data_IF_554610088274
#
_entry.id   IF_554610088274
#
_cell.length_a   1.000
_cell.length_b   1.000
_cell.length_c   1.000
_cell.angle_alpha   90.00
_cell.angle_beta   90.00
_cell.angle_gamma   90.00
#
_symmetry.space_group_name_H-M   'P 1'
#
loop_
_entity.id
_entity.type
_entity.pdbx_description
1 polymer ?
#
# COMPACT_ATOMS: atom_id res chain seq x y z
N UNK A 1 -7.55 15.76 -3.09
CA UNK A 1 -7.17 15.36 -1.92
C UNK A 1 -6.03 14.99 -1.52
N UNK A 2 -5.20 14.97 -0.48
CA UNK A 2 -4.14 14.94 -0.45
C UNK A 2 -4.15 13.35 -0.19
N UNK A 3 -3.56 12.14 -0.94
CA UNK A 3 -2.82 10.89 -1.26
C UNK A 3 -2.08 10.93 -0.39
N UNK A 4 -1.59 9.49 0.31
CA UNK A 4 -0.02 8.80 0.38
C UNK A 4 -0.27 7.59 0.26
N UNK A 5 0.41 6.94 -0.50
CA UNK A 5 0.31 5.73 -0.90
C UNK A 5 2.13 5.36 -0.76
N UNK A 6 1.43 4.29 -0.07
CA UNK A 6 2.77 3.44 0.78
C UNK A 6 3.31 2.28 -0.30
N UNK A 7 4.37 1.57 -0.36
CA UNK A 7 4.86 0.89 -1.35
C UNK A 7 4.58 0.71 -2.41
N UNK A 8 4.06 2.02 -3.69
CA UNK A 8 3.56 2.49 -4.58
C UNK A 8 4.12 2.02 -5.48
N UNK A 9 4.89 1.38 -5.99
CA UNK A 9 5.80 0.50 -7.17
C UNK A 9 5.38 1.41 -8.02
N UNK A 10 4.75 1.27 -9.09
CA UNK A 10 4.47 1.96 -10.59
C UNK A 10 3.08 2.79 -10.83
N UNK A 11 3.15 3.51 -9.30
CA UNK A 11 1.75 4.38 -9.30
C UNK A 11 0.86 3.65 -10.10
N UNK A 12 0.30 2.55 -9.35
CA UNK A 12 -1.16 2.13 -10.03
C UNK A 12 -2.52 2.35 -9.07
N UNK A 13 -1.79 2.83 -7.83
CA UNK A 13 -3.13 3.69 -7.43
C UNK A 13 -3.34 5.00 -7.71
N UNK A 14 -2.58 5.79 -7.97
CA UNK A 14 -2.99 6.66 -8.97
C UNK A 14 -3.90 6.55 -10.00
N UNK A 15 -3.20 5.17 -11.13
CA UNK A 15 -4.21 5.30 -11.86
C UNK A 15 -5.57 4.95 -11.27
N UNK A 16 -5.91 4.02 -10.37
CA UNK A 16 -6.96 3.46 -9.98
C UNK A 16 -7.88 5.26 -9.42
N UNK A 17 -7.00 5.81 -8.89
CA UNK A 17 -8.15 6.84 -8.90
C UNK A 17 -8.77 7.94 -9.70
N UNK A 18 -7.87 8.14 -10.88
CA UNK A 18 -8.05 8.62 -11.60
C UNK A 18 -9.02 7.77 -12.55
N UNK A 19 -9.30 6.83 -12.97
CA UNK A 19 -10.31 5.85 -13.77
C UNK A 19 -11.24 5.94 -12.61
N UNK A 20 -11.21 5.83 -11.29
CA UNK A 20 -12.56 6.42 -10.87
C UNK A 20 -13.12 7.88 -10.49
N UNK A 21 -12.56 8.67 -11.28
CA UNK A 21 -12.66 10.27 -11.13
C UNK A 21 -12.77 10.59 -9.75
N UNK A 22 -11.66 10.41 -9.13
CA UNK A 22 -11.93 10.65 -7.58
C UNK A 22 -10.35 11.99 -7.97
N UNK A 23 -10.67 13.22 -7.83
CA UNK A 23 -9.70 14.48 -7.82
C UNK A 23 -8.55 13.73 -6.70
N UNK A 24 -7.39 14.20 -6.89
CA UNK A 24 -6.16 13.95 -6.13
C UNK A 24 -5.75 15.30 -6.26
N UNK A 25 -5.26 15.85 -5.44
CA UNK A 25 -4.62 17.20 -5.54
C UNK A 25 -3.16 17.32 -5.07
N UNK A 26 -2.66 16.39 -4.36
CA UNK A 26 -1.46 15.86 -4.39
C UNK A 26 -1.09 14.24 -3.97
N UNK A 27 -0.31 13.79 -4.72
CA UNK A 27 0.12 12.59 -4.15
C UNK A 27 1.21 12.15 -4.06
N UNK A 28 1.34 11.57 -2.87
CA UNK A 28 2.72 11.42 -1.86
C UNK A 28 2.62 10.13 -2.34
N UNK A 29 4.30 9.57 -2.59
CA UNK A 29 4.38 8.03 -2.65
C UNK A 29 5.85 7.70 -1.66
N UNK A 30 5.81 6.36 -1.12
CA UNK A 30 6.85 5.40 -1.01
C UNK A 30 7.33 4.88 -1.87
N UNK A 31 8.48 4.18 -2.77
CA UNK A 31 8.74 3.26 -3.03
C UNK A 31 10.41 3.67 -3.28
N UNK A 32 11.30 2.34 -3.11
CA UNK A 32 12.70 2.35 -3.51
C UNK A 32 12.87 1.19 -4.58
N UNK A 33 12.77 1.22 -5.38
CA UNK A 33 12.50 0.35 -6.99
C UNK A 33 12.83 1.47 -8.02
N UNK A 34 14.41 1.44 -8.23
CA UNK A 34 14.51 2.90 -9.29
C UNK A 34 13.58 2.78 -10.57
N UNK A 35 13.54 0.83 -10.89
CA UNK A 35 12.96 0.93 -12.33
C UNK A 35 11.44 1.57 -11.95
N UNK A 36 10.57 1.31 -10.55
CA UNK A 36 9.01 1.65 -10.26
C UNK A 36 9.21 3.08 -10.84
N UNK A 37 9.83 4.01 -9.78
CA UNK A 37 10.19 5.04 -9.57
C UNK A 37 10.50 5.62 -11.30
N UNK A 38 10.90 5.09 -11.48
CA UNK A 38 11.10 5.74 -13.12
C UNK A 38 9.76 5.68 -14.33
N UNK A 39 9.40 4.51 -14.16
CA UNK A 39 7.71 4.25 -14.43
C UNK A 39 7.04 5.36 -14.04
N UNK A 40 6.15 5.11 -13.00
CA UNK A 40 5.27 6.31 -12.26
C UNK A 40 5.99 7.87 -12.31
N UNK A 41 7.26 8.26 -12.46
CA UNK A 41 8.08 9.49 -12.65
C UNK A 41 7.61 9.92 -14.24
N UNK A 42 7.59 8.66 -15.32
CA UNK A 42 6.92 9.33 -16.47
C UNK A 42 5.52 9.17 -16.83
N UNK A 43 4.68 8.51 -16.28
CA UNK A 43 3.44 8.61 -16.23
C UNK A 43 2.73 9.81 -15.50
N UNK A 44 3.48 9.99 -14.38
CA UNK A 44 2.54 11.67 -13.69
C UNK A 44 4.17 12.31 -12.96
N UNK A 45 4.58 13.44 -13.96
CA UNK A 45 6.08 13.72 -13.92
C UNK A 45 5.36 14.95 -12.58
N UNK A 46 4.21 15.55 -12.70
CA UNK A 46 3.83 16.67 -11.66
C UNK A 46 4.00 15.98 -9.87
N UNK A 47 3.79 14.22 -9.68
CA UNK A 47 4.00 14.14 -8.71
C UNK A 47 5.78 13.51 -8.21
N UNK A 48 6.38 14.28 -8.90
CA UNK A 48 7.99 13.39 -8.67
C UNK A 48 8.61 14.11 -7.57
N UNK A 49 8.20 15.56 -7.51
CA UNK A 49 8.45 16.26 -6.28
C UNK A 49 8.15 15.72 -4.79
N UNK A 50 7.19 14.82 -4.89
CA UNK A 50 6.26 14.46 -4.09
C UNK A 50 6.66 12.56 -3.60
N UNK A 51 7.69 12.46 -4.12
CA UNK A 51 8.66 11.25 -3.83
C UNK A 51 9.60 10.80 -2.70
N UNK A 52 8.85 10.28 -1.78
CA UNK A 52 9.30 9.91 -0.32
C UNK A 52 10.43 9.13 0.09
N UNK A 53 10.72 8.67 -0.97
CA UNK A 53 11.58 6.87 -1.02
C UNK A 53 11.53 6.00 0.02
N UNK A 54 12.48 5.38 0.84
CA UNK A 54 12.42 4.54 2.15
C UNK A 54 11.18 5.25 3.54
N UNK A 55 9.92 3.71 3.37
CA UNK A 55 9.27 3.98 4.30
C UNK A 55 9.30 4.38 5.26
N UNK A 56 10.53 3.99 5.97
CA UNK A 56 11.38 3.97 7.37
C UNK A 56 11.90 5.16 7.52
N UNK A 57 12.42 6.11 6.57
CA UNK A 57 12.71 7.50 6.72
C UNK A 57 11.90 8.14 6.66
N UNK A 58 10.43 8.38 6.60
CA UNK A 58 9.50 9.61 6.14
C UNK A 58 8.75 9.11 7.59
N UNK A 59 8.92 10.48 7.86
CA UNK A 59 8.16 11.29 9.60
C UNK A 59 6.59 11.50 9.45
N UNK A 60 6.01 10.92 9.65
CA UNK A 60 4.35 11.35 9.06
C UNK A 60 3.66 12.73 9.54
N UNK A 61 4.36 13.60 11.03
CA UNK A 61 4.53 14.65 11.18
C UNK A 61 4.92 15.76 9.87
N UNK A 62 6.05 15.17 9.38
CA UNK A 62 6.55 16.18 7.96
C UNK A 62 5.43 16.67 6.43
N UNK A 63 4.66 15.60 6.65
CA UNK A 63 3.79 15.13 5.61
C UNK A 63 2.53 16.19 6.03
N UNK A 64 1.69 16.98 5.31
CA UNK A 64 0.51 17.65 4.92
C UNK A 64 -0.74 16.65 5.92
N UNK A 65 -1.65 17.41 6.06
CA UNK A 65 -3.74 16.44 6.51
C UNK A 65 -3.38 15.37 5.12
N UNK A 66 -3.18 14.11 5.28
CA UNK A 66 -3.34 12.97 4.62
C UNK A 66 -5.12 12.43 4.41
N UNK A 67 -5.58 12.88 3.25
CA UNK A 67 -7.28 12.20 3.27
C UNK A 67 -7.20 11.12 2.84
N UNK A 68 -6.44 10.02 2.48
CA UNK A 68 -6.39 8.67 2.19
C UNK A 68 -4.84 8.24 2.32
N UNK A 69 -4.27 7.32 2.74
CA UNK A 69 -3.85 6.47 2.76
C UNK A 69 -3.96 5.13 2.50
N UNK A 70 -3.20 5.07 0.78
CA UNK A 70 -2.86 3.51 0.32
C UNK A 70 -1.69 2.81 0.17
N UNK A 71 -1.96 1.56 0.05
CA UNK A 71 -0.69 0.91 -0.15
C UNK A 71 -0.89 -0.33 0.12
N UNK A 72 0.48 -1.87 -0.24
CA UNK A 72 -0.22 -2.77 -0.33
C UNK A 72 1.60 -3.38 0.15
N UNK A 73 1.46 -3.89 2.42
CA UNK A 73 3.01 -3.96 2.64
C UNK A 73 3.38 -5.41 1.88
N UNK A 74 5.11 -5.41 1.78
CA UNK A 74 5.66 -6.51 0.92
C UNK A 74 5.23 -7.74 1.74
N UNK A 75 4.68 -8.95 0.87
CA UNK A 75 3.72 -9.98 1.18
C UNK A 75 4.59 -11.41 1.22
N UNK A 76 6.22 -11.75 0.79
CA UNK A 76 6.83 -12.18 0.74
C UNK A 76 7.05 -13.52 1.57
N UNK A 77 6.31 -12.79 3.11
CA UNK A 77 6.30 -14.22 4.09
C UNK A 77 5.70 -14.91 4.18
N UNK A 78 4.13 -13.60 3.64
CA UNK A 78 3.08 -14.58 3.39
C UNK A 78 2.68 -15.64 2.25
N UNK A 79 3.48 -15.50 1.07
CA UNK A 79 2.96 -15.95 -0.16
C UNK A 79 2.85 -17.73 -0.02
N UNK A 80 2.28 -18.52 -0.53
CA UNK A 80 1.76 -19.64 -0.42
C UNK A 80 3.64 -20.17 -1.52
N UNK A 81 3.98 -19.34 -2.38
CA UNK A 81 5.25 -19.86 -3.12
C UNK A 81 6.43 -19.92 -2.44
N UNK A 82 6.99 -19.20 -0.91
CA UNK A 82 7.95 -18.86 -0.20
C UNK A 82 8.15 -20.11 0.87
N UNK A 83 8.81 -21.41 1.14
CA UNK A 83 8.87 -22.26 2.04
C UNK A 83 9.57 -22.00 2.88
N UNK A 84 9.92 -20.20 3.06
CA UNK A 84 10.05 -20.02 4.61
C UNK A 84 9.29 -18.98 5.13
N UNK A 85 8.03 -19.40 5.07
CA UNK A 85 6.88 -18.77 5.41
C UNK A 85 7.01 -18.09 7.16
N UNK A 86 7.75 -17.03 7.40
CA UNK A 86 7.98 -16.45 8.16
C UNK A 86 7.03 -15.51 9.01
N UNK A 87 6.05 -15.70 8.18
CA UNK A 87 4.85 -14.54 8.73
C UNK A 87 5.16 -13.63 8.85
N UNK A 88 4.55 -13.01 9.88
CA UNK A 88 4.28 -11.21 10.44
C UNK A 88 6.05 -11.33 11.34
N UNK A 89 6.46 -12.51 11.36
CA UNK A 89 8.07 -12.05 12.10
C UNK A 89 9.15 -12.23 10.80
N UNK A 90 9.01 -12.12 10.06
CA UNK A 90 9.74 -11.73 8.72
C UNK A 90 9.95 -10.28 8.59
N UNK A 91 11.62 -9.78 8.30
CA UNK A 91 11.63 -8.66 7.85
C UNK A 91 10.95 -7.82 7.01
N UNK A 92 10.51 -8.54 6.09
CA UNK A 92 9.87 -7.88 5.09
C UNK A 92 8.19 -7.52 5.20
N UNK A 93 7.71 -8.68 6.33
CA UNK A 93 6.19 -8.52 6.42
C UNK A 93 6.49 -7.36 7.97
N UNK A 94 7.41 -7.26 8.54
CA UNK A 94 7.24 -6.36 9.64
C UNK A 94 7.27 -4.73 8.97
N UNK A 95 7.78 -4.58 7.73
CA UNK A 95 7.00 -3.55 6.66
C UNK A 95 5.62 -3.12 6.92
N UNK A 96 4.96 -3.85 7.22
CA UNK A 96 3.40 -3.81 7.55
C UNK A 96 3.31 -3.18 9.07
N UNK A 97 4.13 -2.81 9.52
CA UNK A 97 4.09 -1.95 11.34
C UNK A 97 4.89 -0.88 10.47
N UNK A 98 5.61 -0.96 9.51
CA UNK A 98 5.84 0.68 9.13
C UNK A 98 4.75 1.52 7.99
N UNK A 99 4.08 0.97 7.79
CA UNK A 99 2.41 1.33 7.10
C UNK A 99 1.49 2.15 8.25
N UNK A 100 1.51 0.93 9.39
CA UNK A 100 0.81 0.79 10.74
C UNK A 100 1.46 2.25 11.27
N UNK A 101 2.22 2.34 11.26
CA UNK A 101 3.32 3.85 12.01
C UNK A 101 2.74 5.07 11.33
N UNK A 102 2.82 5.28 10.05
CA UNK A 102 2.34 5.65 9.12
C UNK A 102 0.87 6.47 9.33
N UNK A 103 0.04 4.99 9.14
CA UNK A 103 -1.30 5.36 8.97
C UNK A 103 -1.85 5.93 10.66
N UNK A 104 -1.06 5.66 11.92
CA UNK A 104 -1.09 6.46 13.08
C UNK A 104 -0.97 7.77 13.39
N UNK A 105 0.36 8.10 12.52
CA UNK A 105 0.90 9.49 12.65
C UNK A 105 0.42 10.72 11.55
N UNK A 106 -0.31 10.11 10.42
CA UNK A 106 -0.91 11.22 9.37
C UNK A 106 -2.39 10.62 10.01
N UNK A 107 -2.93 9.78 10.52
CA UNK A 107 -4.57 9.98 10.65
C UNK A 107 -5.17 10.35 9.41
N UNK A 108 -5.54 9.66 8.88
CA UNK A 108 -6.31 9.56 7.45
C UNK A 108 -7.51 9.64 7.22
N UNK A 109 -8.15 10.21 6.70
CA UNK A 109 -9.70 9.90 6.91
C UNK A 109 -10.43 8.46 6.30
N UNK A 110 -9.47 8.42 5.67
CA UNK A 110 -9.64 6.76 5.04
C UNK A 110 -8.51 6.09 4.51
N UNK A 111 -8.22 4.43 4.39
CA UNK A 111 -7.41 3.62 4.19
C UNK A 111 -7.38 2.99 3.60
N UNK A 112 -7.07 2.35 2.87
CA UNK A 112 -6.76 1.35 2.08
C UNK A 112 -5.62 0.21 2.51
N UNK A 113 -5.62 -1.10 2.56
CA UNK A 113 -4.41 -1.71 2.61
C UNK A 113 -4.78 -3.35 2.34
N UNK A 114 -3.81 -3.48 1.16
CA UNK A 114 -4.09 -4.37 0.26
C UNK A 114 -2.94 -5.44 0.38
N UNK A 115 -3.75 -7.12 0.32
CA UNK A 115 -2.20 -7.99 0.53
C UNK A 115 -3.06 -9.02 -0.28
N UNK A 116 -1.74 -10.36 -0.34
CA UNK A 116 -2.14 -11.57 -0.55
C UNK A 116 -2.80 -12.41 0.15
N UNK A 117 -3.97 -13.55 -0.18
CA UNK A 117 -4.50 -14.32 0.96
C UNK A 117 -3.20 -14.97 1.71
N UNK A 118 -3.80 -14.65 2.54
CA UNK A 118 -2.76 -15.27 3.68
C UNK A 118 -3.16 -16.75 4.72
N UNK A 119 -2.69 -16.93 6.07
CA UNK A 119 -3.13 -18.02 7.05
C UNK A 119 -3.98 -17.07 8.06
N UNK A 120 -5.48 -17.45 8.27
CA UNK A 120 -6.25 -16.91 8.90
C UNK A 120 -5.72 -16.14 10.26
N UNK A 121 -4.80 -16.52 11.07
CA UNK A 121 -3.97 -15.85 12.17
C UNK A 121 -3.42 -14.57 11.71
N UNK A 122 -2.74 -14.66 10.89
CA UNK A 122 -1.90 -13.29 10.04
C UNK A 122 -3.03 -12.69 9.43
N UNK A 123 -3.95 -13.02 8.88
CA UNK A 123 -4.66 -11.96 8.67
C UNK A 123 -5.67 -11.29 9.87
N UNK A 124 -6.32 -11.77 11.18
CA UNK A 124 -6.45 -11.76 12.15
C UNK A 124 -6.03 -10.37 12.95
N UNK A 125 -4.36 -10.85 12.76
CA UNK A 125 -3.71 -10.08 13.47
C UNK A 125 -3.90 -8.50 13.05
N UNK A 126 -3.70 -8.62 11.27
CA UNK A 126 -3.58 -7.46 10.64
C UNK A 126 -5.16 -6.29 10.98
N UNK A 127 -6.09 -7.49 10.33
CA UNK A 127 -7.51 -7.07 11.02
C UNK A 127 -8.10 -6.14 12.11
N UNK A 128 -7.16 -6.72 13.51
CA UNK A 128 -7.25 -6.40 14.85
C UNK A 128 -6.58 -5.23 14.88
N UNK A 129 -5.27 -4.75 14.20
CA UNK A 129 -4.47 -3.23 14.35
C UNK A 129 -5.29 -2.54 13.39
N UNK A 130 -5.98 -3.10 12.40
CA UNK A 130 -6.97 -1.74 11.34
C UNK A 130 -8.23 -1.53 12.12
N UNK A 131 -8.72 -2.63 12.81
CA UNK A 131 -10.20 -2.45 13.25
C UNK A 131 -11.30 -2.97 12.51
N UNK A 132 -10.63 -3.52 11.29
CA UNK A 132 -12.09 -3.95 10.39
C UNK A 132 -11.84 -5.46 9.81
N UNK A 133 -12.42 -6.27 9.04
CA UNK A 133 -12.44 -6.91 8.13
C UNK A 133 -11.86 -7.18 6.80
N UNK A 134 -11.21 -7.83 6.19
CA UNK A 134 -11.23 -7.61 4.56
C UNK A 134 -12.20 -8.29 4.06
N UNK A 135 -12.73 -7.57 2.87
CA UNK A 135 -12.84 -8.32 2.06
C UNK A 135 -11.85 -8.84 0.74
N UNK A 136 -12.66 -9.93 -0.05
CA UNK A 136 -11.66 -10.68 -0.75
C UNK A 136 -12.57 -10.45 -2.08
N UNK A 137 -11.47 -9.80 -2.97
CA UNK A 137 -11.59 -9.65 -4.37
C UNK A 137 -10.54 -10.51 -5.53
N UNK A 138 -11.25 -10.89 -6.23
CA UNK A 138 -10.36 -11.57 -7.35
C UNK A 138 -11.00 -10.79 -8.71
N UNK A 139 -9.40 -10.60 -8.83
CA UNK A 139 -9.32 -10.00 -10.64
C UNK A 139 -9.93 -10.37 -11.79
N UNK A 140 -10.39 -11.51 -11.41
CA UNK A 140 -10.76 -12.80 -12.62
C UNK A 140 -12.52 -11.76 -13.17
N UNK A 141 -13.11 -10.99 -12.22
CA UNK A 141 -14.10 -10.30 -12.55
C UNK A 141 -14.21 -9.06 -13.31
N UNK A 142 -12.84 -8.80 -13.44
CA UNK A 142 -12.35 -7.43 -14.33
C UNK A 142 -11.31 -7.51 -15.13
N UNK A 143 -10.90 -8.77 -15.05
CA UNK A 143 -9.85 -8.73 -16.00
C UNK A 143 -8.98 -10.52 -16.36
N UNK A 144 -8.80 -10.80 -17.19
CA UNK A 144 -8.20 -12.41 -17.49
C UNK A 144 -7.77 -12.87 -16.43
N UNK A 145 -7.23 -12.61 -15.25
CA UNK A 145 -6.19 -12.98 -14.05
C UNK A 145 -7.20 -13.50 -13.37
N UNK A 146 -6.47 -14.59 -12.82
CA UNK A 146 -6.80 -14.91 -11.32
C UNK A 146 -6.27 -14.80 -10.27
N UNK A 147 -6.62 -13.61 -9.50
CA UNK A 147 -5.70 -12.62 -8.50
C UNK A 147 -7.04 -12.59 -7.52
N UNK A 148 -6.74 -13.07 -6.16
CA UNK A 148 -7.18 -13.02 -5.33
C UNK A 148 -6.53 -12.18 -4.36
N UNK A 149 -7.11 -11.05 -4.02
CA UNK A 149 -5.92 -10.33 -2.57
C UNK A 149 -7.48 -9.94 -1.91
N UNK A 150 -6.82 -9.54 -0.62
CA UNK A 150 -7.64 -8.84 0.51
C UNK A 150 -7.11 -7.32 0.68
N UNK A 151 -8.41 -7.02 0.95
CA UNK A 151 -8.22 -5.22 0.96
C UNK A 151 -9.18 -5.27 2.81
N UNK A 152 -8.49 -4.60 3.18
CA UNK A 152 -8.64 -3.54 4.48
C UNK A 152 -8.59 -2.41 3.88
#
# INVERSE_FOLDING_TARGET
MNVLSLFDGMSCGRIALDKSDIKVDNYYSSEIKKYAIDIANKNYPEDKKNRLGDITTINGSDLPIIDLLIGGSPCQDFSGANKDRSGLKGIKSGLFYEWLRLKNETKPKYFLLENVRMKKEHQNIISKELGCEPIIINSMYFAPQLRHRLYW
#
